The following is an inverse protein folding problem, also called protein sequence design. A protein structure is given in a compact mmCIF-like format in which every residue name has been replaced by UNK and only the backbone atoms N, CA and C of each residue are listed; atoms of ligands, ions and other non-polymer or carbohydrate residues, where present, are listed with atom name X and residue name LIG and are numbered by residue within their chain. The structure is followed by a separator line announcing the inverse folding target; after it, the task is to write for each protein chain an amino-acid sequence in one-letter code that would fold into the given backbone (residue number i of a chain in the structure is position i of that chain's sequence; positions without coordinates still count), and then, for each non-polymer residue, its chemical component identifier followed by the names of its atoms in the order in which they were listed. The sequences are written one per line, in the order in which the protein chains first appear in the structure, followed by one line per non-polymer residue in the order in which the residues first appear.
data_IF_018519358788
#
_entry.id   IF_018519358788
#
_cell.length_a   1.000
_cell.length_b   1.000
_cell.length_c   1.000
_cell.angle_alpha   90.00
_cell.angle_beta   90.00
_cell.angle_gamma   90.00
#
_symmetry.space_group_name_H-M   'P 1'
#
loop_
_entity.id
_entity.type
_entity.pdbx_description
1 polymer ?
#
# COMPACT_ATOMS: atom_id res chain seq x y z
N UNK A 1 -10.69 -31.80 24.67
CA UNK A 1 -9.35 -31.86 25.97
C UNK A 1 -8.64 -30.64 25.81
N UNK A 2 -8.20 -29.61 26.26
CA UNK A 2 -7.62 -28.50 26.26
C UNK A 2 -6.19 -28.99 26.54
N UNK A 3 -5.40 -28.65 25.51
CA UNK A 3 -3.50 -28.75 25.23
C UNK A 3 -2.97 -28.31 26.85
N UNK A 4 -2.21 -28.32 27.58
CA UNK A 4 -1.49 -28.29 28.33
C UNK A 4 -0.37 -26.74 28.11
N UNK A 5 -0.47 -27.15 26.69
CA UNK A 5 0.18 -25.72 25.70
C UNK A 5 -0.45 -24.81 25.32
N UNK A 6 -1.53 -25.02 25.23
CA UNK A 6 -2.46 -24.16 24.52
C UNK A 6 -2.23 -22.50 25.38
N UNK A 7 -2.31 -21.42 24.55
CA UNK A 7 -2.06 -20.28 25.44
C UNK A 7 -3.30 -20.06 26.22
N UNK A 8 -3.45 -19.16 27.44
CA UNK A 8 -4.80 -18.88 28.12
C UNK A 8 -5.13 -17.67 27.16
N UNK A 9 -5.65 -17.52 26.01
CA UNK A 9 -6.20 -16.65 25.09
C UNK A 9 -7.06 -17.46 24.19
N UNK A 10 -6.42 -18.79 23.50
CA UNK A 10 -7.22 -19.40 23.26
C UNK A 10 -8.56 -20.23 23.27
N UNK A 11 -9.49 -19.09 22.90
CA UNK A 11 -11.15 -19.85 23.07
C UNK A 11 -10.96 -21.06 21.39
N UNK A 12 -11.64 -22.08 22.39
CA UNK A 12 -12.49 -23.06 20.69
C UNK A 12 -13.24 -22.61 20.08
N UNK A 13 -13.37 -22.56 18.50
CA UNK A 13 -14.50 -22.36 17.99
C UNK A 13 -15.87 -23.12 18.50
N UNK A 14 -17.23 -22.80 18.63
CA UNK A 14 -18.19 -23.20 18.93
C UNK A 14 -18.46 -24.64 18.14
N UNK A 15 -18.36 -24.27 16.62
CA UNK A 15 -18.63 -25.38 15.54
C UNK A 15 -16.84 -25.23 14.66
N UNK A 16 -16.02 -26.09 14.78
CA UNK A 16 -14.77 -26.26 14.21
C UNK A 16 -14.92 -26.41 12.86
N UNK A 17 -15.88 -26.85 12.16
CA UNK A 17 -16.63 -27.07 10.73
C UNK A 17 -17.15 -25.17 10.10
N UNK A 18 -17.27 -24.85 10.71
CA UNK A 18 -18.11 -23.54 10.56
C UNK A 18 -16.61 -22.54 9.30
N UNK A 19 -17.19 -22.02 8.32
CA UNK A 19 -16.25 -21.19 7.23
C UNK A 19 -16.81 -19.79 7.66
N UNK A 20 -16.10 -19.21 8.27
CA UNK A 20 -16.27 -17.91 9.06
C UNK A 20 -16.01 -16.67 7.73
N UNK A 21 -17.17 -16.20 6.76
CA UNK A 21 -16.95 -15.56 5.64
C UNK A 21 -16.28 -14.07 5.32
N UNK A 22 -15.47 -13.41 7.23
CA UNK A 22 -14.75 -12.89 7.29
C UNK A 22 -13.26 -13.15 7.01
N UNK A 23 -13.05 -14.76 7.13
CA UNK A 23 -11.64 -15.57 7.11
C UNK A 23 -11.78 -15.98 5.90
N UNK A 24 -12.84 -16.81 5.42
CA UNK A 24 -13.29 -17.55 3.87
C UNK A 24 -12.96 -16.75 2.62
N UNK A 25 -12.92 -17.30 1.53
CA UNK A 25 -13.11 -16.67 0.29
C UNK A 25 -14.44 -16.79 0.03
N UNK A 26 -15.25 -15.85 -0.34
CA UNK A 26 -16.88 -16.06 -0.84
C UNK A 26 -17.30 -17.30 -1.71
N UNK A 27 -16.16 -17.60 -2.08
CA UNK A 27 -16.77 -18.71 -3.13
C UNK A 27 -16.12 -20.44 -2.53
N UNK A 28 -15.93 -20.29 -1.03
CA UNK A 28 -15.98 -21.12 -0.11
C UNK A 28 -17.16 -21.72 0.48
N UNK A 29 -17.50 -23.26 0.36
CA UNK A 29 -18.76 -23.77 0.48
C UNK A 29 -18.31 -24.98 1.72
N UNK A 30 -19.37 -25.42 2.30
CA UNK A 30 -19.15 -26.77 2.52
C UNK A 30 -20.45 -27.98 1.12
N UNK A 31 -20.18 -28.49 0.76
CA UNK A 31 -21.30 -29.93 -0.21
C UNK A 31 -21.12 -30.64 0.29
N UNK A 32 -22.16 -31.97 0.45
CA UNK A 32 -21.76 -33.31 0.95
C UNK A 32 -20.61 -33.65 2.28
N UNK A 33 -20.53 -32.53 3.15
CA UNK A 33 -19.22 -32.85 3.97
C UNK A 33 -17.99 -32.54 3.57
N UNK A 34 -17.57 -32.14 2.43
CA UNK A 34 -16.76 -31.92 1.76
C UNK A 34 -16.33 -30.08 1.75
N UNK A 35 -15.21 -29.89 1.80
CA UNK A 35 -14.80 -28.63 1.60
C UNK A 35 -15.11 -28.55 0.00
N UNK A 36 -15.18 -27.22 -0.70
CA UNK A 36 -15.50 -26.99 -2.41
C UNK A 36 -14.75 -25.18 -1.82
N UNK A 37 -14.35 -24.73 -3.24
CA UNK A 37 -13.73 -23.63 -3.79
C UNK A 37 -14.56 -23.38 -5.13
N UNK A 38 -15.50 -22.94 -5.60
CA UNK A 38 -16.02 -21.98 -6.63
C UNK A 38 -16.78 -23.81 -7.20
N UNK A 39 -16.95 -24.32 -5.75
CA UNK A 39 -18.40 -25.76 -6.09
C UNK A 39 -17.11 -26.90 -6.56
N UNK A 40 -15.77 -26.78 -7.18
CA UNK A 40 -14.62 -27.82 -6.68
C UNK A 40 -14.69 -28.59 -5.49
N UNK A 41 -14.61 -29.67 -5.33
CA UNK A 41 -14.14 -30.15 -4.44
C UNK A 41 -12.47 -30.48 -3.95
N UNK A 42 -12.06 -30.07 -2.53
CA UNK A 42 -10.59 -29.70 -2.30
C UNK A 42 -9.91 -31.42 -2.42
N UNK A 43 -10.86 -32.38 -2.56
CA UNK A 43 -10.33 -33.57 -2.48
C UNK A 43 -9.86 -33.80 -4.58
N UNK A 44 -10.85 -33.48 -5.36
CA UNK A 44 -10.81 -33.58 -7.22
C UNK A 44 -9.76 -32.77 -7.11
N UNK A 45 -9.69 -31.29 -6.45
CA UNK A 45 -8.03 -30.22 -6.98
C UNK A 45 -6.98 -30.52 -6.18
N UNK A 46 -7.16 -31.54 -5.11
CA UNK A 46 -5.86 -32.52 -4.65
C UNK A 46 -5.19 -33.73 -6.21
N UNK A 47 -5.84 -34.34 -6.64
CA UNK A 47 -6.01 -35.34 -7.67
C UNK A 47 -5.83 -34.90 -8.69
N UNK A 48 -6.16 -34.05 -8.99
CA UNK A 48 -5.43 -33.05 -10.47
C UNK A 48 -4.25 -32.86 -9.81
N UNK A 49 -4.02 -31.74 -8.69
CA UNK A 49 -2.83 -31.04 -8.98
C UNK A 49 -1.79 -31.37 -7.75
N UNK A 50 -2.15 -32.26 -6.98
CA UNK A 50 -0.94 -32.76 -6.08
C UNK A 50 -1.00 -31.86 -4.50
N UNK A 51 -0.47 -32.17 -3.71
CA UNK A 51 -0.24 -31.33 -2.37
C UNK A 51 0.90 -31.33 -2.14
N UNK A 52 1.37 -29.92 -0.95
CA UNK A 52 0.70 -29.44 -0.89
C UNK A 52 0.16 -28.09 -1.87
N UNK A 53 -1.23 -27.64 -2.12
CA UNK A 53 -1.60 -26.83 -2.59
C UNK A 53 -2.12 -25.34 -2.37
N UNK A 54 -2.02 -24.28 -2.94
CA UNK A 54 -2.55 -23.06 -3.22
C UNK A 54 -3.86 -23.23 -4.55
N UNK A 55 -4.44 -22.43 -3.46
CA UNK A 55 -5.71 -22.53 -4.59
C UNK A 55 -6.56 -20.76 -4.16
N UNK A 56 -6.22 -19.74 -5.66
CA UNK A 56 -6.66 -18.66 -5.84
C UNK A 56 -7.88 -18.69 -5.88
N UNK A 57 -8.89 -18.01 -5.45
CA UNK A 57 -10.90 -18.04 -5.99
C UNK A 57 -10.45 -16.59 -6.23
N UNK A 58 -10.39 -16.65 -8.23
CA UNK A 58 -11.06 -15.09 -8.97
C UNK A 58 -11.11 -14.67 -8.73
N UNK A 59 -12.77 -15.11 -8.56
CA UNK A 59 -14.24 -14.08 -8.08
C UNK A 59 -14.22 -13.52 -6.95
N UNK A 60 -13.32 -14.34 -5.98
CA UNK A 60 -13.50 -13.38 -4.49
C UNK A 60 -12.12 -12.69 -4.78
N UNK A 61 -11.25 -12.55 -5.62
CA UNK A 61 -9.65 -11.89 -5.60
C UNK A 61 -10.61 -10.23 -6.29
N UNK A 62 -11.07 -10.71 -7.49
CA UNK A 62 -11.79 -9.49 -8.21
C UNK A 62 -12.87 -8.55 -7.77
N UNK A 63 -14.16 -9.14 -6.85
CA UNK A 63 -14.81 -8.87 -6.14
C UNK A 63 -14.62 -7.56 -5.06
N UNK A 64 -13.29 -8.04 -4.30
CA UNK A 64 -12.70 -7.66 -3.19
C UNK A 64 -12.08 -6.27 -4.46
N UNK A 65 -11.10 -6.40 -5.48
CA UNK A 65 -10.69 -5.42 -5.55
C UNK A 65 -11.50 -4.28 -6.05
N UNK A 66 -12.43 -4.46 -6.49
CA UNK A 66 -13.79 -3.56 -7.13
C UNK A 66 -14.46 -3.04 -5.64
N UNK A 67 -14.01 -3.68 -4.97
CA UNK A 67 -14.95 -2.89 -3.53
C UNK A 67 -14.25 -2.34 -3.41
N UNK A 68 -12.76 -2.05 -3.28
CA UNK A 68 -11.77 -1.22 -2.92
C UNK A 68 -12.29 -0.15 -3.87
N UNK A 69 -11.79 0.12 -5.36
CA UNK A 69 -11.88 0.97 -6.20
C UNK A 69 -13.50 2.00 -6.04
N UNK A 70 -14.71 1.24 -6.24
CA UNK A 70 -15.83 1.41 -5.53
C UNK A 70 -16.09 2.35 -4.31
N UNK A 71 -15.00 1.98 -3.39
CA UNK A 71 -15.32 2.65 -1.93
C UNK A 71 -14.74 4.09 -1.63
N UNK A 72 -13.70 3.77 -2.46
CA UNK A 72 -12.22 4.91 -2.26
C UNK A 72 -12.98 5.98 -3.45
N UNK A 73 -13.04 5.48 -4.73
CA UNK A 73 -13.43 6.23 -5.95
C UNK A 73 -14.82 7.06 -5.40
N UNK A 74 -15.83 6.49 -4.74
CA UNK A 74 -17.33 6.98 -4.32
C UNK A 74 -17.17 8.39 -3.83
N UNK A 75 -15.99 7.78 -2.19
CA UNK A 75 -16.02 8.72 -1.45
C UNK A 75 -14.81 10.30 -1.60
N UNK A 76 -14.17 9.58 -2.55
CA UNK A 76 -13.69 11.25 -2.92
C UNK A 76 -13.51 12.00 -4.49
N UNK A 77 -14.41 11.69 -5.34
CA UNK A 77 -15.21 11.82 -6.15
C UNK A 77 -15.83 13.43 -5.94
N UNK A 78 -15.92 13.90 -4.74
CA UNK A 78 -16.22 14.90 -4.35
C UNK A 78 -15.26 15.72 -4.11
N UNK A 79 -14.16 15.42 -3.53
CA UNK A 79 -13.19 16.06 -2.91
C UNK A 79 -12.06 16.50 -4.03
N UNK A 80 -11.70 15.47 -4.89
CA UNK A 80 -10.56 15.51 -5.79
C UNK A 80 -10.84 14.81 -7.43
N UNK A 81 -11.81 14.41 -7.56
CA UNK A 81 -12.09 13.35 -8.87
C UNK A 81 -12.24 12.18 -8.82
N UNK A 82 -11.90 11.60 -7.74
CA UNK A 82 -11.39 10.41 -7.26
C UNK A 82 -9.85 9.91 -7.06
N UNK A 83 -9.58 8.36 -6.89
CA UNK A 83 -8.72 8.32 -6.22
C UNK A 83 -7.85 7.37 -7.52
N UNK A 84 -6.53 6.75 -7.35
CA UNK A 84 -5.81 5.74 -7.50
C UNK A 84 -5.99 5.12 -6.38
N UNK A 85 -5.88 3.28 -6.74
CA UNK A 85 -6.22 1.95 -6.06
C UNK A 85 -5.15 1.36 -5.99
N UNK A 86 -3.89 1.28 -5.34
CA UNK A 86 -3.02 0.19 -5.72
C UNK A 86 -3.12 -0.98 -5.20
N UNK A 87 -2.68 -2.25 -6.09
CA UNK A 87 -2.69 -3.51 -5.19
C UNK A 87 -1.19 -3.57 -5.06
N UNK A 88 -0.69 -4.15 -3.74
CA UNK A 88 0.14 -4.44 -3.29
C UNK A 88 0.95 -6.19 -3.48
N UNK A 89 1.86 -6.01 -4.83
CA UNK A 89 2.17 -6.96 -5.42
C UNK A 89 3.23 -8.24 -4.20
N UNK A 90 3.38 -7.70 -3.49
CA UNK A 90 4.13 -8.36 -2.17
C UNK A 90 3.49 -9.10 -1.73
N UNK A 91 1.59 -9.30 -1.78
CA UNK A 91 0.86 -10.05 -1.54
C UNK A 91 1.13 -11.24 -2.38
N UNK A 92 0.58 -11.20 -3.60
CA UNK A 92 1.16 -12.20 -4.38
C UNK A 92 1.18 -12.01 -5.50
N UNK A 93 2.37 -12.12 -6.84
CA UNK A 93 1.98 -11.93 -8.18
C UNK A 93 2.49 -12.69 -8.46
N UNK A 94 1.74 -12.94 -9.81
CA UNK A 94 1.73 -13.83 -11.41
C UNK A 94 1.06 -12.74 -12.15
N UNK A 95 1.72 -12.98 -13.44
CA UNK A 95 1.31 -12.66 -14.63
C UNK A 95 -0.46 -12.49 -14.77
N UNK A 96 -1.07 -13.66 -14.31
CA UNK A 96 -2.44 -13.69 -14.12
C UNK A 96 -3.13 -12.89 -13.26
N UNK A 97 -2.66 -12.91 -11.94
CA UNK A 97 -3.16 -12.12 -10.67
C UNK A 97 -2.78 -10.47 -11.45
N UNK A 98 -1.71 -10.21 -11.60
CA UNK A 98 -1.38 -9.01 -12.58
C UNK A 98 -2.55 -8.49 -13.28
N UNK A 99 -3.18 -9.11 -14.45
CA UNK A 99 -4.12 -9.45 -15.33
C UNK A 99 -5.49 -8.85 -14.79
N UNK A 100 -5.44 -9.55 -13.65
CA UNK A 100 -6.84 -9.42 -12.72
C UNK A 100 -6.75 -7.67 -12.04
N UNK A 101 -6.04 -7.86 -11.65
CA UNK A 101 -5.23 -6.40 -10.89
C UNK A 101 -5.83 -5.67 -11.72
N UNK A 102 -5.54 -5.12 -13.15
CA UNK A 102 -5.14 -4.07 -14.99
C UNK A 102 -6.63 -4.05 -15.01
N UNK A 103 -7.17 -5.26 -15.49
CA UNK A 103 -9.06 -5.40 -15.81
C UNK A 103 -9.72 -4.90 -14.65
N UNK A 104 -9.62 -4.82 -13.20
CA UNK A 104 -10.00 -4.04 -12.53
C UNK A 104 -10.06 -2.94 -12.05
N UNK A 105 -9.01 -1.96 -13.05
CA UNK A 105 -8.79 -1.03 -13.08
C UNK A 105 -7.96 -0.22 -11.82
N UNK A 106 -7.27 -1.58 -10.96
CA UNK A 106 -6.34 -0.78 -9.99
C UNK A 106 -4.91 -0.65 -10.81
N UNK A 107 -4.09 0.12 -10.11
CA UNK A 107 -3.18 0.33 -10.13
C UNK A 107 -1.82 -0.52 -9.28
N UNK A 108 -0.58 -0.60 -9.53
CA UNK A 108 0.30 -1.84 -9.13
C UNK A 108 1.67 -1.71 -8.34
N UNK A 109 1.61 -1.39 -6.98
CA UNK A 109 2.95 -1.02 -6.63
C UNK A 109 3.92 -2.71 -6.42
N UNK A 110 4.70 -2.38 -7.07
CA UNK A 110 6.01 -3.45 -6.90
C UNK A 110 7.37 -3.08 -6.35
N UNK A 111 7.53 -4.26 -5.74
CA UNK A 111 8.89 -4.04 -4.10
C UNK A 111 10.44 -4.74 -4.64
N UNK A 112 10.04 -5.24 -5.73
CA UNK A 112 11.38 -5.73 -6.52
C UNK A 112 11.37 -6.29 -8.08
N UNK A 113 12.49 -5.99 -8.69
CA UNK A 113 12.96 -5.95 -10.07
C UNK A 113 11.91 -7.50 -10.45
N UNK A 114 11.44 -8.22 -10.10
CA UNK A 114 11.30 -9.40 -10.39
C UNK A 114 9.48 -9.40 -10.51
N UNK A 115 8.68 -8.41 -9.72
CA UNK A 115 7.61 -8.21 -9.85
C UNK A 115 7.86 -6.22 -10.88
N UNK A 116 8.06 -6.07 -10.54
CA UNK A 116 8.00 -5.40 -11.73
C UNK A 116 8.13 -5.84 -13.29
N UNK A 117 9.00 -6.55 -13.39
CA UNK A 117 9.20 -7.84 -14.95
C UNK A 117 7.95 -7.99 -15.15
N UNK A 118 6.98 -8.95 -14.17
CA UNK A 118 5.51 -9.37 -13.87
C UNK A 118 4.76 -8.53 -14.33
N UNK A 119 5.18 -7.68 -13.82
CA UNK A 119 4.13 -6.15 -14.00
C UNK A 119 3.94 -5.73 -15.65
N UNK A 120 5.06 -5.36 -15.76
CA UNK A 120 5.08 -5.37 -17.39
C UNK A 120 4.94 -6.36 -18.19
N UNK A 121 5.09 -7.76 -18.24
CA UNK A 121 4.54 -8.79 -19.17
C UNK A 121 3.44 -9.00 -18.93
N UNK A 122 2.63 -8.56 -17.92
CA UNK A 122 1.30 -8.86 -17.97
C UNK A 122 0.54 -7.60 -18.43
N UNK A 123 0.95 -6.57 -19.47
CA UNK A 123 0.71 -5.42 -20.07
C UNK A 123 0.17 -4.62 -19.35
N UNK A 124 0.69 -4.13 -17.80
CA UNK A 124 0.42 -3.67 -17.19
C UNK A 124 0.92 -1.92 -18.09
N UNK A 125 0.30 -0.59 -18.00
CA UNK A 125 0.58 0.11 -18.26
C UNK A 125 1.95 0.84 -16.94
N UNK A 126 3.10 0.93 -17.57
CA UNK A 126 4.15 1.53 -16.84
C UNK A 126 3.69 2.69 -16.16
N UNK A 127 2.62 3.66 -16.52
CA UNK A 127 2.15 4.69 -16.02
C UNK A 127 1.38 4.63 -14.54
N UNK A 128 0.90 2.97 -14.38
CA UNK A 128 0.34 2.78 -13.30
C UNK A 128 1.05 2.02 -12.34
N UNK A 129 2.89 1.92 -12.63
CA UNK A 129 3.23 0.88 -11.77
C UNK A 129 4.03 2.21 -10.79
N UNK A 130 4.00 2.07 -9.69
CA UNK A 130 4.70 1.88 -8.44
C UNK A 130 6.51 1.35 -8.02
N UNK A 131 6.81 1.94 -8.01
CA UNK A 131 8.59 0.91 -7.62
C UNK A 131 8.51 1.02 -6.20
N UNK A 132 8.15 0.47 -5.04
CA UNK A 132 8.85 0.80 -3.75
C UNK A 132 10.09 -0.31 -3.21
N UNK A 133 10.76 -0.01 -2.20
CA UNK A 133 11.54 -0.77 -2.15
C UNK A 133 12.87 0.21 -1.08
N UNK A 134 13.70 -0.16 0.14
CA UNK A 134 14.51 0.12 0.73
C UNK A 134 16.47 0.18 -0.48
N UNK A 135 16.13 -0.73 -0.84
CA UNK A 135 17.93 -1.13 -1.44
C UNK A 135 17.25 -1.37 -2.67
N UNK A 136 16.34 -1.07 -3.52
CA UNK A 136 16.42 -0.99 -5.07
C UNK A 136 18.08 -0.93 -5.50
N UNK A 137 17.93 -1.84 -6.35
CA UNK A 137 19.66 -1.83 -7.38
C UNK A 137 19.47 -0.85 -8.42
N UNK A 138 20.64 -0.90 -9.05
CA UNK A 138 20.77 -0.02 -10.25
C UNK A 138 20.13 -0.57 -11.41
N UNK A 139 20.05 -1.58 -11.48
CA UNK A 139 19.12 -2.30 -12.76
C UNK A 139 17.55 -2.55 -12.73
N UNK A 140 17.21 -2.14 -11.29
CA UNK A 140 16.15 -1.82 -10.77
C UNK A 140 15.49 -0.10 -11.46
N UNK A 141 16.54 0.23 -10.87
CA UNK A 141 16.14 1.93 -11.09
C UNK A 141 16.29 2.09 -12.27
N UNK A 142 17.48 1.59 -13.23
CA UNK A 142 17.21 2.03 -14.70
C UNK A 142 16.23 1.58 -15.78
N UNK A 143 15.73 0.29 -15.30
CA UNK A 143 14.92 -0.49 -15.62
C UNK A 143 13.46 0.27 -15.24
N UNK A 144 13.16 0.98 -14.13
CA UNK A 144 12.42 2.08 -14.06
C UNK A 144 12.26 3.04 -14.47
N UNK A 145 12.99 3.53 -14.51
CA UNK A 145 13.51 5.23 -15.66
C UNK A 145 13.34 5.22 -17.03
N UNK A 146 13.79 4.01 -17.23
CA UNK A 146 13.77 3.66 -19.37
C UNK A 146 12.28 3.32 -19.77
N UNK A 147 11.68 2.58 -18.45
CA UNK A 147 10.37 2.01 -18.98
C UNK A 147 9.44 3.53 -18.38
N UNK A 148 9.43 4.27 -17.98
CA UNK A 148 8.87 5.82 -17.48
C UNK A 148 7.59 5.30 -16.76
N UNK A 149 8.03 4.43 -15.88
CA UNK A 149 7.09 3.85 -14.32
C UNK A 149 6.67 5.19 -14.06
N UNK A 150 5.11 5.34 -13.72
CA UNK A 150 4.16 6.07 -12.81
C UNK A 150 5.03 6.96 -11.92
N UNK A 151 5.66 6.24 -10.72
CA UNK A 151 6.04 6.29 -9.59
C UNK A 151 7.64 5.63 -9.21
N UNK A 152 8.74 6.10 -8.92
CA UNK A 152 9.95 5.40 -8.18
C UNK A 152 9.53 6.05 -6.37
N UNK A 153 9.42 5.44 -5.82
CA UNK A 153 9.00 5.49 -4.32
C UNK A 153 10.62 5.76 -3.44
N UNK A 154 10.92 6.87 -3.60
CA UNK A 154 12.19 7.01 -2.98
C UNK A 154 11.91 6.93 -1.70
N UNK A 155 13.01 6.16 -0.59
CA UNK A 155 13.20 5.90 0.71
C UNK A 155 14.38 6.54 1.31
N UNK A 156 15.28 6.88 0.58
CA UNK A 156 16.29 7.86 1.70
C UNK A 156 17.22 9.08 0.77
N UNK A 157 17.65 10.02 0.89
CA UNK A 157 18.35 11.17 0.34
C UNK A 157 19.61 10.19 -0.68
N UNK A 158 20.39 9.07 -0.11
CA UNK A 158 21.22 8.58 -1.21
C UNK A 158 20.71 8.03 -2.52
N UNK A 159 19.25 7.83 -1.94
CA UNK A 159 18.74 6.57 -2.87
C UNK A 159 18.14 7.62 -4.04
N UNK A 160 17.72 8.93 -3.88
CA UNK A 160 17.41 10.24 -4.00
C UNK A 160 18.36 10.82 -5.10
N UNK A 161 19.69 10.62 -4.81
CA UNK A 161 21.17 11.54 -5.84
C UNK A 161 21.37 10.11 -6.95
N UNK A 162 21.19 8.99 -6.32
CA UNK A 162 21.33 7.79 -7.30
C UNK A 162 19.93 7.52 -8.42
N UNK A 163 18.93 7.93 -8.17
CA UNK A 163 18.00 8.14 -9.30
C UNK A 163 18.22 9.08 -9.68
N UNK A 164 18.73 10.74 -9.62
CA UNK A 164 18.88 11.50 -10.59
C UNK A 164 20.51 10.94 -11.29
N UNK A 165 21.41 10.89 -10.37
CA UNK A 165 22.67 10.59 -11.66
C UNK A 165 22.78 9.32 -12.76
N UNK A 166 21.43 8.24 -12.39
CA UNK A 166 20.66 7.18 -13.35
C UNK A 166 20.02 7.90 -14.31
N UNK A 167 18.79 8.72 -13.58
CA UNK A 167 18.27 9.62 -14.96
C UNK A 167 19.50 10.92 -16.17
N UNK A 168 20.16 10.73 -15.24
CA UNK A 168 20.98 12.07 -16.29
C UNK A 168 21.76 11.13 -17.27
N UNK A 169 22.30 10.00 -16.96
CA UNK A 169 23.49 8.89 -17.44
C UNK A 169 22.42 8.58 -18.79
N UNK A 170 20.84 8.13 -18.81
CA UNK A 170 20.09 7.89 -19.65
C UNK A 170 19.72 8.78 -20.16
N UNK A 171 19.48 10.13 -19.79
CA UNK A 171 19.07 11.66 -20.57
C UNK A 171 17.49 11.24 -20.51
N UNK A 172 16.78 10.96 -19.55
CA UNK A 172 15.34 10.62 -19.16
C UNK A 172 15.45 11.69 -17.65
N UNK A 173 14.44 11.82 -17.00
CA UNK A 173 13.44 12.02 -16.53
C UNK A 173 12.90 11.12 -15.38
N UNK A 174 13.17 11.17 -14.51
CA UNK A 174 12.46 10.12 -13.48
C UNK A 174 11.10 10.51 -12.62
N UNK A 175 10.43 9.90 -12.59
CA UNK A 175 9.06 10.35 -12.03
C UNK A 175 9.27 9.91 -10.53
N UNK A 176 8.93 10.14 -9.41
CA UNK A 176 9.99 10.22 -7.96
C UNK A 176 8.75 10.39 -7.05
N UNK A 177 8.60 9.79 -6.14
CA UNK A 177 7.29 10.38 -5.16
C UNK A 177 8.45 9.97 -3.64
N UNK A 178 8.52 10.78 -2.96
CA UNK A 178 9.27 10.56 -1.58
C UNK A 178 8.27 10.13 -0.43
N UNK A 179 8.98 8.88 0.19
CA UNK A 179 8.14 8.50 1.17
C UNK A 179 8.68 9.36 2.63
N UNK A 180 7.61 9.33 3.09
CA UNK A 180 8.20 10.24 4.53
C UNK A 180 7.53 9.13 5.59
N UNK A 181 8.34 10.04 6.99
CA UNK A 181 7.63 9.28 7.99
C UNK A 181 7.10 10.37 8.82
N UNK A 182 5.59 10.05 9.01
CA UNK A 182 4.89 11.14 9.59
C UNK A 182 4.70 11.18 11.53
N UNK A 183 5.86 9.80 11.61
CA UNK A 183 5.70 9.72 13.41
C UNK A 183 4.58 9.57 14.03
N UNK A 184 3.66 8.74 12.67
CA UNK A 184 2.34 8.11 13.90
C UNK A 184 2.52 6.45 13.91
N UNK A 185 2.23 6.51 15.26
CA UNK A 185 2.43 4.64 15.45
C UNK A 185 0.88 4.09 14.96
N UNK A 186 0.54 3.54 14.75
CA UNK A 186 -0.46 2.50 14.04
C UNK A 186 -1.10 1.67 14.94
N UNK A 187 -0.46 1.74 16.06
CA UNK A 187 -0.95 0.22 17.48
C UNK A 187 -1.48 0.96 18.88
N UNK A 188 -1.07 2.39 19.06
CA UNK A 188 -1.39 2.81 20.06
C UNK A 188 -2.50 4.60 19.86
N UNK A 189 -3.59 4.15 21.11
CA UNK A 189 -4.18 5.60 20.92
C UNK A 189 -3.63 6.50 21.95
N UNK A 190 -2.29 6.48 22.00
CA UNK A 190 -1.66 7.75 22.40
C UNK A 190 -0.76 8.82 21.39
N UNK A 191 -1.75 9.63 21.26
CA UNK A 191 -1.13 10.56 19.98
C UNK A 191 0.18 11.05 19.74
N UNK A 192 0.95 11.15 20.36
CA UNK A 192 2.28 11.08 20.79
C UNK A 192 3.50 10.56 21.51
N UNK A 193 4.21 9.22 20.74
CA UNK A 193 5.71 8.89 20.97
C UNK A 193 6.67 9.85 19.99
N UNK A 194 7.66 10.31 21.07
CA UNK A 194 8.61 10.34 19.95
C UNK A 194 9.76 9.60 20.06
N UNK A 195 9.67 8.55 20.23
CA UNK A 195 9.93 7.24 20.29
C UNK A 195 10.21 6.65 18.79
N UNK A 196 9.19 7.09 17.56
CA UNK A 196 8.91 6.24 16.54
C UNK A 196 9.38 6.69 15.49
N UNK A 197 9.90 8.38 15.70
CA UNK A 197 10.76 9.08 14.55
C UNK A 197 12.08 7.97 14.11
N UNK A 198 12.43 7.45 14.54
CA UNK A 198 13.72 6.15 14.46
C UNK A 198 13.01 4.64 13.15
N UNK A 199 12.16 5.46 12.59
CA UNK A 199 11.65 3.81 11.65
C UNK A 199 12.47 4.00 10.74
N UNK A 200 12.64 2.38 10.50
CA UNK A 200 13.16 1.68 9.62
C UNK A 200 13.43 2.51 7.77
N UNK A 201 12.53 3.27 7.48
CA UNK A 201 11.84 3.38 6.02
C UNK A 201 11.26 4.68 6.13
N UNK A 202 11.80 5.30 5.48
CA UNK A 202 11.48 6.65 4.93
C UNK A 202 11.94 8.25 5.62
N UNK A 203 12.14 9.15 4.94
CA UNK A 203 12.66 10.52 5.19
C UNK A 203 11.70 10.99 6.87
N UNK A 204 12.47 11.21 7.26
CA UNK A 204 11.78 11.84 8.40
C UNK A 204 11.52 13.23 8.37
N UNK A 205 9.84 13.54 8.77
CA UNK A 205 9.48 14.92 8.55
C UNK A 205 10.40 15.94 10.10
N UNK A 206 10.80 15.39 10.94
CA UNK A 206 11.21 16.31 12.02
C UNK A 206 12.37 16.32 12.34
N UNK A 207 12.87 17.84 12.23
CA UNK A 207 14.60 18.25 12.29
C UNK A 207 15.24 17.19 12.92
N UNK A 208 16.34 16.85 12.81
CA UNK A 208 17.04 16.26 13.81
C UNK A 208 17.80 17.44 14.99
N UNK A 209 17.84 17.11 16.70
CA UNK A 209 18.76 17.91 16.99
C UNK A 209 19.42 18.71 16.62
N UNK A 210 19.08 20.18 16.82
CA UNK A 210 19.91 21.65 16.59
C UNK A 210 19.88 21.72 14.83
N UNK A 211 19.77 21.24 14.09
CA UNK A 211 19.09 21.15 12.75
C UNK A 211 17.88 21.56 12.54
N UNK A 212 18.02 22.65 11.53
CA UNK A 212 16.69 23.75 11.22
C UNK A 212 15.87 23.00 10.19
N UNK A 213 16.00 21.83 9.44
CA UNK A 213 14.99 21.84 8.13
C UNK A 213 15.42 20.16 8.83
N UNK A 214 14.06 19.07 8.35
CA UNK A 214 14.20 17.65 8.29
C UNK A 214 15.09 16.77 7.16
N UNK A 215 15.20 16.11 6.97
CA UNK A 215 15.79 15.61 5.76
C UNK A 215 14.25 15.19 5.03
N UNK A 216 13.27 15.00 4.99
CA UNK A 216 12.02 14.62 3.99
C UNK A 216 12.01 16.34 3.53
N UNK A 217 12.17 17.39 4.79
CA UNK A 217 12.41 18.71 3.68
C UNK A 217 13.36 19.07 2.24
N UNK A 218 14.58 18.96 3.11
CA UNK A 218 15.68 18.45 1.96
C UNK A 218 15.83 17.76 1.02
N UNK A 219 15.46 16.81 0.99
CA UNK A 219 14.69 15.96 -0.38
C UNK A 219 13.71 16.62 -0.88
N UNK A 220 12.91 16.98 -0.71
CA UNK A 220 11.32 17.71 -1.55
C UNK A 220 12.40 19.06 -2.44
N UNK A 221 13.20 19.32 -1.73
CA UNK A 221 14.11 20.71 -2.40
C UNK A 221 15.21 20.66 -3.34
N UNK A 222 15.58 19.70 -3.14
CA UNK A 222 16.57 18.87 -3.89
C UNK A 222 15.97 18.17 -5.12
N UNK A 223 14.75 17.40 -5.20
CA UNK A 223 13.85 16.74 -6.09
C UNK A 223 13.21 17.86 -7.01
N UNK A 224 12.74 19.16 -6.32
CA UNK A 224 11.93 19.99 -6.88
C UNK A 224 13.35 20.90 -7.96
N UNK A 225 14.09 20.97 -7.24
CA UNK A 225 15.58 21.94 -8.04
C UNK A 225 16.24 21.16 -9.32
N UNK A 226 16.38 20.00 -9.31
CA UNK A 226 16.63 19.08 -9.99
C UNK A 226 16.05 18.66 -11.44
N UNK A 227 17.22 18.73 -12.81
CA UNK A 227 16.48 18.69 -13.58
C UNK A 227 15.86 17.46 -14.27
N UNK A 228 16.33 16.16 -13.89
CA UNK A 228 16.29 15.06 -13.89
C UNK A 228 15.39 14.15 -12.99
N UNK A 229 14.71 14.68 -12.05
CA UNK A 229 13.70 14.25 -11.57
C UNK A 229 12.67 15.04 -11.44
N UNK A 230 11.40 14.35 -11.83
CA UNK A 230 10.15 14.99 -11.44
C UNK A 230 9.29 14.55 -10.16
N UNK A 231 9.10 15.16 -9.12
CA UNK A 231 8.79 14.89 -8.09
C UNK A 231 7.02 14.53 -8.44
N UNK A 232 6.66 13.45 -8.11
CA UNK A 232 5.15 13.75 -8.53
C UNK A 232 4.49 13.69 -7.42
N UNK A 233 5.13 13.40 -6.49
CA UNK A 233 4.11 13.46 -5.24
C UNK A 233 4.86 13.03 -3.68
N UNK A 234 4.17 12.32 -2.55
CA UNK A 234 4.76 12.62 -1.35
C UNK A 234 3.74 11.07 -0.97
N UNK A 235 4.77 10.09 -0.06
CA UNK A 235 4.41 8.77 -0.22
C UNK A 235 4.25 8.65 2.18
N UNK A 236 2.99 8.28 2.49
CA UNK A 236 3.63 7.96 4.12
C UNK A 236 3.23 6.18 4.16
N UNK A 237 3.59 5.65 4.44
CA UNK A 237 3.05 4.21 5.27
C UNK A 237 3.30 3.92 6.93
N UNK A 238 2.82 3.56 7.31
CA UNK A 238 2.22 3.75 8.94
C UNK A 238 2.34 2.19 9.47
N UNK A 239 1.75 1.28 8.82
CA UNK A 239 2.18 0.15 9.44
C UNK A 239 1.09 -0.86 8.23
N UNK A 240 0.82 -2.32 9.33
CA UNK A 240 -0.13 -3.18 8.59
C UNK A 240 -0.73 -3.47 9.64
N UNK A 241 -1.90 -4.50 9.23
CA UNK A 241 -3.34 -5.02 10.12
C UNK A 241 -3.59 -3.67 10.71
N UNK A 242 -4.15 -2.55 10.21
CA UNK A 242 -4.95 -1.75 10.98
C UNK A 242 -6.19 -1.68 10.45
N UNK A 243 -6.94 -1.52 11.96
CA UNK A 243 -8.49 -1.89 11.75
C UNK A 243 -9.48 -0.96 11.79
N UNK A 244 -8.67 0.47 11.99
CA UNK A 244 -9.35 1.48 12.07
C UNK A 244 -8.88 2.92 11.30
N UNK A 245 -9.68 3.80 10.71
CA UNK A 245 -9.07 4.87 10.03
C UNK A 245 -8.42 6.00 10.84
N UNK A 246 -7.80 5.55 12.22
CA UNK A 246 -7.30 6.95 13.15
C UNK A 246 -6.11 7.35 13.11
N UNK A 247 -5.33 6.08 12.56
CA UNK A 247 -4.01 5.59 12.35
C UNK A 247 -3.36 7.00 11.11
N UNK A 248 -4.23 6.34 10.10
CA UNK A 248 -4.30 6.99 8.77
C UNK A 248 -4.77 8.54 8.45
N UNK A 249 -5.85 8.83 9.42
CA UNK A 249 -6.52 10.43 9.58
C UNK A 249 -5.12 11.68 10.06
N UNK A 250 -4.09 11.21 11.40
CA UNK A 250 -3.51 11.54 12.12
C UNK A 250 -2.02 11.70 10.52
N UNK A 251 -1.90 10.46 10.11
CA UNK A 251 -0.96 10.81 9.20
C UNK A 251 -0.90 11.65 7.83
N UNK A 252 -2.49 11.77 7.76
CA UNK A 252 -2.47 12.33 6.64
C UNK A 252 -2.80 14.05 6.70
N UNK A 253 -3.30 14.58 8.23
CA UNK A 253 -2.96 15.71 9.13
C UNK A 253 -1.86 16.09 8.54
N UNK A 254 -0.84 15.43 8.77
CA UNK A 254 0.81 15.91 9.44
C UNK A 254 1.55 15.46 7.83
N UNK A 255 0.89 15.20 6.98
CA UNK A 255 1.36 15.17 5.29
C UNK A 255 0.89 16.63 4.87
N UNK A 256 -0.08 16.83 4.92
CA UNK A 256 -1.07 18.03 4.42
C UNK A 256 -0.23 19.44 5.31
N UNK A 257 -0.03 19.11 5.95
CA UNK A 257 0.70 20.48 6.98
C UNK A 257 1.85 20.59 6.39
N UNK A 258 2.86 19.29 6.05
CA UNK A 258 4.02 19.40 5.30
C UNK A 258 3.56 20.11 4.02
N UNK A 259 2.96 19.39 3.38
CA UNK A 259 2.54 20.13 1.66
C UNK A 259 2.29 21.50 1.70
N UNK A 260 1.13 22.24 3.20
CA UNK A 260 1.31 23.74 2.88
C UNK A 260 2.52 24.59 3.08
N UNK A 261 3.57 24.10 3.92
CA UNK A 261 4.29 24.45 4.11
C UNK A 261 5.83 24.42 2.52
N UNK A 262 5.39 23.60 1.45
CA UNK A 262 5.88 23.62 0.81
C UNK A 262 4.90 24.65 -0.51
N UNK A 263 3.74 24.55 -0.49
CA UNK A 263 3.22 25.58 -1.58
C UNK A 263 3.39 26.93 -1.30
N UNK A 264 3.37 27.09 0.28
CA UNK A 264 3.89 28.79 0.91
C UNK A 264 5.33 28.85 0.04
N UNK A 265 6.16 28.13 0.02
CA UNK A 265 7.26 28.23 -1.31
C UNK A 265 7.16 27.74 -2.51
N UNK A 266 6.11 27.71 -2.89
CA UNK A 266 5.78 27.77 -4.25
C UNK A 266 6.31 26.16 -4.51
N UNK A 267 6.32 25.24 -4.20
CA UNK A 267 6.45 23.93 -4.49
C UNK A 267 5.32 23.20 -4.56
N UNK A 268 5.02 22.89 -5.99
CA UNK A 268 4.02 22.10 -5.59
C UNK A 268 3.66 20.35 -5.97
N UNK A 269 3.07 19.79 -5.16
CA UNK A 269 2.66 18.18 -4.66
C UNK A 269 1.42 17.82 -5.25
N UNK A 270 2.09 16.79 -6.18
CA UNK A 270 0.65 16.73 -7.24
C UNK A 270 -0.14 15.95 -6.56
N UNK A 271 0.21 14.72 -5.90
CA UNK A 271 -0.06 13.11 -4.98
C UNK A 271 -0.04 13.15 -3.73
N UNK A 272 -0.92 12.78 -3.00
CA UNK A 272 -0.29 12.53 -1.51
C UNK A 272 -0.88 10.96 -1.69
N UNK A 273 -0.10 10.25 -1.38
CA UNK A 273 -0.08 8.40 -1.02
C UNK A 273 -0.18 8.52 0.24
N UNK A 274 -1.08 7.96 1.19
CA UNK A 274 -1.67 7.71 2.13
C UNK A 274 -1.27 5.89 2.58
N UNK A 275 -0.47 5.65 1.51
CA UNK A 275 -0.12 3.82 1.85
C UNK A 275 -1.66 3.33 2.17
N UNK A 276 -1.15 2.33 2.71
CA UNK A 276 -1.99 0.99 3.40
C UNK A 276 -1.65 0.34 4.25
N UNK A 277 -2.39 -1.09 4.05
CA UNK A 277 -2.22 -1.80 5.37
C UNK A 277 -3.44 -2.01 6.48
N UNK A 278 -4.50 -1.55 5.92
CA UNK A 278 -5.83 -2.31 5.90
C UNK A 278 -5.59 -3.10 6.43
N UNK A 279 -6.50 -3.88 7.54
CA UNK A 279 -6.25 -4.85 8.89
C UNK A 279 -7.53 -5.87 7.87
N UNK A 280 -6.98 -7.25 7.86
CA UNK A 280 -8.06 -8.46 7.90
C UNK A 280 -8.60 -8.80 8.82
N UNK A 281 -9.39 -10.22 8.77
CA UNK A 281 -9.61 -11.05 10.04
C UNK A 281 -8.95 -12.10 9.63
N UNK A 282 -7.92 -12.34 10.28
CA UNK A 282 -7.18 -13.66 11.10
C UNK A 282 -7.91 -15.11 11.62
N UNK A 283 -8.72 -14.31 12.39
CA UNK A 283 -9.64 -14.94 13.62
C UNK A 283 -10.63 -14.70 13.58
N UNK A 284 -11.86 -15.07 14.14
CA UNK A 284 -13.19 -14.56 14.57
C UNK A 284 -13.34 -13.47 15.63
N UNK A 285 -12.49 -13.44 16.04
CA UNK A 285 -12.52 -12.18 17.23
C UNK A 285 -11.90 -10.81 16.45
N UNK A 286 -11.67 -10.86 15.27
CA UNK A 286 -11.02 -9.47 14.30
C UNK A 286 -12.21 -9.25 14.24
N UNK A 287 -12.35 -7.47 13.69
CA UNK A 287 -13.61 -6.89 13.40
C UNK A 287 -12.98 -5.64 12.57
N UNK A 288 -12.33 -5.46 11.97
CA UNK A 288 -11.18 -4.94 10.81
C UNK A 288 -12.65 -3.58 9.96
N UNK A 289 -12.25 -3.01 10.10
CA UNK A 289 -13.34 -1.50 9.28
C UNK A 289 -12.96 -2.28 7.74
N UNK A 290 -14.51 -1.58 7.40
CA UNK A 290 -14.52 -2.26 5.46
C UNK A 290 -13.94 -1.08 4.86
N UNK A 291 -13.92 -0.98 3.07
CA UNK A 291 -13.40 -0.47 2.28
C UNK A 291 -13.84 0.71 2.75
N UNK A 292 -15.64 0.50 2.78
CA UNK A 292 -16.38 1.87 2.56
C UNK A 292 -16.29 2.87 3.61
N UNK A 293 -16.10 2.03 5.17
CA UNK A 293 -16.00 3.25 5.75
C UNK A 293 -14.72 3.73 6.47
N UNK A 294 -13.33 2.87 5.91
CA UNK A 294 -12.16 3.75 5.77
C UNK A 294 -12.37 4.78 4.90
N UNK A 295 -12.58 4.30 3.66
CA UNK A 295 -12.54 5.23 2.43
C UNK A 295 -14.03 6.86 2.95
N UNK A 296 -14.83 6.16 3.59
CA UNK A 296 -15.74 7.71 3.82
C UNK A 296 -15.13 8.11 4.82
N UNK A 297 -14.40 8.18 6.33
CA UNK A 297 -13.75 8.84 7.17
C UNK A 297 -12.52 9.08 6.52
N UNK A 298 -11.62 8.89 6.11
CA UNK A 298 -10.59 9.59 5.22
C UNK A 298 -11.20 10.27 4.47
N UNK A 299 -12.00 10.51 3.49
CA UNK A 299 -11.99 11.47 2.87
C UNK A 299 -12.75 12.87 3.93
N UNK A 300 -13.47 12.56 4.63
CA UNK A 300 -13.86 13.30 5.19
C UNK A 300 -13.11 14.13 6.34
N UNK A 301 -12.27 13.46 6.77
CA UNK A 301 -11.18 14.47 7.49
C UNK A 301 -10.37 14.97 6.23
N UNK A 302 -10.27 14.48 5.60
CA UNK A 302 -8.87 15.36 4.68
C UNK A 302 -9.90 16.54 4.11
N UNK A 303 -11.20 16.46 3.77
CA UNK A 303 -11.40 17.41 3.61
C UNK A 303 -11.56 18.68 4.48
N UNK A 304 -12.15 17.90 5.83
CA UNK A 304 -12.01 19.37 6.74
C UNK A 304 -10.72 19.79 7.01
N UNK A 305 -9.57 18.92 6.72
CA UNK A 305 -8.60 19.90 6.91
C UNK A 305 -7.39 20.57 6.00
N UNK A 306 -8.03 20.64 4.71
CA UNK A 306 -7.81 20.82 3.59
C UNK A 306 -8.73 22.47 3.48
N UNK A 307 -9.73 22.61 4.19
CA UNK A 307 -11.09 23.80 3.95
C UNK A 307 -10.56 24.32 5.60
N UNK A 308 -9.14 24.62 6.12
CA UNK A 308 -8.25 24.99 7.00
C UNK A 308 -7.80 26.16 6.68
#
# INVERSE_FOLDING_TARGET
MDSPLAPQWLSHPQDTAALDPKIFSAGVARNGGEVTVQGLGVTELVERFGSPLWVMDENDFRSRARQYVDAFNTAFAPLCGGVDVFYASKALLTVQVAQWVKEEGLFMDTASGGELAIALRAGTDPAKIGLHGNNKSDDELQTAISKNIGRIVVDSLSELHRVEQLAEQLHLRANVMLRLTPGVDASTHEHIAPAHEDQKFGLTMTPAPGEKTSVAYQAVHFAAATKHIHLVGLHSHIGSQIFDSQGFETAATRMLEFIAVLDAESIQVAELDIGGGYGIAYTEADDPDGPEVIATNLARHIDAETAR
#
